data_IF_085823442982
#
_entry.id   IF_085823442982
#
_cell.length_a   1.000
_cell.length_b   1.000
_cell.length_c   1.000
_cell.angle_alpha   90.00
_cell.angle_beta   90.00
_cell.angle_gamma   90.00
#
_symmetry.space_group_name_H-M   'P 1'
#
loop_
_entity.id
_entity.type
_entity.pdbx_description
1 polymer ?
#
# COMPACT_ATOMS: atom_id res chain seq x y z
N UNK A 1 10.72 -3.29 9.28
CA UNK A 1 11.14 -1.40 9.44
C UNK A 1 9.84 -0.79 10.39
N UNK A 2 8.99 -0.86 10.68
CA UNK A 2 7.75 -1.10 11.34
C UNK A 2 8.34 -0.97 12.93
N UNK A 3 8.96 -1.62 12.93
CA UNK A 3 9.24 -2.51 14.65
C UNK A 3 10.04 -1.17 15.11
N UNK A 4 11.05 -0.29 14.33
CA UNK A 4 12.08 0.51 15.51
C UNK A 4 11.50 1.98 15.95
N UNK A 5 9.88 1.97 15.39
CA UNK A 5 9.38 3.10 16.15
C UNK A 5 8.19 2.97 16.41
N UNK A 6 7.79 3.67 17.28
CA UNK A 6 5.97 3.79 17.40
C UNK A 6 5.36 4.87 16.63
N UNK A 7 6.16 5.62 15.85
CA UNK A 7 5.29 6.85 14.80
C UNK A 7 5.00 5.94 13.86
N UNK A 8 3.57 6.07 13.45
CA UNK A 8 3.08 5.58 12.63
C UNK A 8 3.66 5.42 10.80
N UNK A 9 3.80 4.07 10.00
CA UNK A 9 4.73 4.40 8.96
C UNK A 9 4.10 4.32 7.61
N UNK A 10 4.10 4.51 6.78
CA UNK A 10 3.50 4.97 4.98
C UNK A 10 4.82 4.25 4.31
N UNK A 11 4.11 3.51 3.80
CA UNK A 11 4.84 3.13 2.39
C UNK A 11 4.65 3.69 1.24
N UNK A 12 5.54 5.03 0.46
CA UNK A 12 5.38 5.87 -0.27
C UNK A 12 5.75 5.72 -1.96
N UNK A 13 6.08 4.45 -2.13
CA UNK A 13 6.68 3.94 -3.02
C UNK A 13 6.56 2.47 -3.94
N UNK A 14 6.77 1.96 -4.96
CA UNK A 14 7.36 0.56 -5.46
C UNK A 14 5.59 -0.21 -5.84
N UNK A 15 4.72 0.62 -5.47
CA UNK A 15 3.22 -0.32 -5.73
C UNK A 15 3.27 0.23 -7.01
N UNK A 16 2.73 -0.87 -7.53
CA UNK A 16 2.66 -1.55 -9.27
C UNK A 16 0.89 -2.20 -9.29
N UNK A 17 1.05 -2.83 -8.93
CA UNK A 17 -0.01 -4.32 -9.01
C UNK A 17 -1.12 -4.21 -7.88
N UNK A 18 -2.00 -4.92 -7.28
CA UNK A 18 -3.09 -5.13 -6.50
C UNK A 18 -2.01 -5.97 -5.60
N UNK A 19 -1.65 -7.08 -5.61
CA UNK A 19 -0.07 -8.00 -5.12
C UNK A 19 0.35 -7.32 -4.13
N UNK A 20 1.53 -5.89 -4.65
CA UNK A 20 1.70 -5.07 -3.98
C UNK A 20 1.47 -4.64 -2.40
N UNK A 21 0.03 -4.20 -2.94
CA UNK A 21 -1.02 -3.91 -1.83
C UNK A 21 -1.18 -5.49 -0.78
N UNK A 22 -1.61 -6.04 -1.17
CA UNK A 22 -1.66 -7.37 -0.56
C UNK A 22 -0.45 -7.67 0.24
N UNK A 23 1.26 -7.74 -0.33
CA UNK A 23 1.84 -7.87 0.31
C UNK A 23 2.55 -6.71 1.54
N UNK A 24 2.41 -5.43 0.87
CA UNK A 24 1.78 -4.62 2.22
C UNK A 24 1.25 -4.90 3.30
N UNK A 25 0.01 -5.16 3.39
CA UNK A 25 -1.19 -5.33 4.03
C UNK A 25 -0.51 -6.41 4.85
N UNK A 26 0.48 -7.24 5.03
CA UNK A 26 1.13 -8.06 5.90
C UNK A 26 2.19 -7.83 6.70
N UNK A 27 2.61 -6.53 6.47
CA UNK A 27 3.53 -5.77 7.72
C UNK A 27 3.21 -5.09 8.52
N UNK A 28 3.32 -5.72 9.82
CA UNK A 28 3.20 -5.50 10.91
C UNK A 28 3.06 -4.09 11.43
N UNK A 29 2.21 -3.36 12.11
CA UNK A 29 2.44 -1.81 11.89
C UNK A 29 2.88 -0.61 11.04
N UNK A 30 2.60 -1.17 9.97
CA UNK A 30 1.87 -0.58 8.43
C UNK A 30 1.05 0.66 9.07
N UNK A 31 1.18 1.75 8.39
CA UNK A 31 -0.11 2.55 9.21
C UNK A 31 -1.28 2.55 7.40
N UNK A 32 -0.43 2.60 6.49
CA UNK A 32 -1.07 2.55 4.71
C UNK A 32 -0.23 2.59 3.95
N UNK A 33 -0.04 3.23 2.96
CA UNK A 33 0.34 3.04 2.12
C UNK A 33 0.13 4.19 0.37
N UNK A 34 1.17 5.02 -0.11
CA UNK A 34 0.86 6.32 -1.16
C UNK A 34 1.17 5.15 -2.37
N UNK A 35 -0.05 5.10 -2.96
CA UNK A 35 0.35 4.99 -4.45
C UNK A 35 0.02 6.16 -5.88
N UNK A 36 0.49 6.29 -6.25
CA UNK A 36 0.81 7.53 -7.58
C UNK A 36 1.03 7.09 -8.70
N UNK A 37 2.12 6.79 -9.43
CA UNK A 37 1.92 6.63 -10.59
C UNK A 37 1.37 4.95 -11.45
N UNK A 38 0.92 3.98 -10.46
CA UNK A 38 0.15 2.91 -10.77
C UNK A 38 -1.19 3.76 -10.98
N UNK A 39 -1.99 4.34 -10.55
CA UNK A 39 -3.14 4.95 -10.50
C UNK A 39 -3.30 6.19 -11.64
N UNK A 40 -2.40 6.48 -11.69
CA UNK A 40 -2.07 7.65 -13.08
C UNK A 40 -2.17 6.65 -14.16
N UNK A 41 -1.39 6.32 -14.62
CA UNK A 41 -1.55 4.85 -15.44
C UNK A 41 -2.47 3.93 -15.49
N UNK A 42 -3.64 4.34 -14.70
CA UNK A 42 -4.79 3.45 -14.56
C UNK A 42 -4.64 1.70 -14.72
N UNK A 43 -3.66 1.28 -13.71
CA UNK A 43 -3.16 0.12 -13.60
C UNK A 43 -4.71 -1.11 -12.75
N UNK A 44 -4.97 0.13 -11.91
CA UNK A 44 -5.79 -0.54 -11.09
C UNK A 44 -6.94 0.49 -10.18
N UNK A 45 -8.14 0.71 -10.12
CA UNK A 45 -8.34 1.88 -9.83
C UNK A 45 -8.32 2.07 -7.78
N UNK A 46 -8.34 2.99 -7.18
CA UNK A 46 -8.57 3.10 -5.93
C UNK A 46 -9.54 1.86 -5.72
N UNK A 47 -10.61 1.85 -5.87
CA UNK A 47 -11.63 1.17 -5.23
C UNK A 47 -11.07 -0.48 -5.01
N UNK A 48 -10.80 -0.64 -6.21
CA UNK A 48 -10.19 -2.46 -6.71
C UNK A 48 -8.75 -2.51 -4.89
N UNK A 49 -7.79 -1.64 -5.05
CA UNK A 49 -7.08 -1.84 -3.69
C UNK A 49 -7.61 -1.45 -2.67
N UNK A 50 -8.77 -0.90 -2.32
CA UNK A 50 -9.36 -0.76 -1.17
C UNK A 50 -10.34 -2.42 -1.23
N UNK A 51 -11.33 -2.50 -1.76
CA UNK A 51 -11.50 -3.95 -2.13
C UNK A 51 -11.03 -5.34 -1.82
N UNK A 52 -9.52 -5.52 -2.33
CA UNK A 52 -8.62 -6.49 -1.45
C UNK A 52 -8.16 -6.23 -0.45
N UNK A 53 -8.52 -5.34 0.46
CA UNK A 53 -8.13 -5.19 1.87
C UNK A 53 -9.36 -5.68 3.02
N UNK A 54 -10.49 -5.54 2.23
CA UNK A 54 -11.85 -5.75 3.24
C UNK A 54 -12.43 -7.58 3.16
#
# INVERSE_FOLDING_TARGET
>A
ASSSTTIPVIASGGVSSLDDILALSTIDGLAGVIAGKAIYEGRFAVTDAVAVLQ
#
